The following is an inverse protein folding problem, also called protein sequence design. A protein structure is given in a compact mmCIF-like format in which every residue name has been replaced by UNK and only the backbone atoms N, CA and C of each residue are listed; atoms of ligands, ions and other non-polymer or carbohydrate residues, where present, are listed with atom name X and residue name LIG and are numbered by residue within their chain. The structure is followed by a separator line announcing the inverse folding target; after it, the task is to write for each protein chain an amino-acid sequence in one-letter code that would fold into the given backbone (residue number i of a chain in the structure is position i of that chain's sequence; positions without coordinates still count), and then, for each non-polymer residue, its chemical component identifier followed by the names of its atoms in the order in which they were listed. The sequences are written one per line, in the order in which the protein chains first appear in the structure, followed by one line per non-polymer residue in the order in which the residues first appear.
data_IF_275413672575
#
_entry.id   IF_275413672575
#
_cell.length_a   1.000
_cell.length_b   1.000
_cell.length_c   1.000
_cell.angle_alpha   90.00
_cell.angle_beta   90.00
_cell.angle_gamma   90.00
#
_symmetry.space_group_name_H-M   'P 1'
#
loop_
_entity.id
_entity.type
_entity.pdbx_description
1 polymer ?
#
# COMPACT_ATOMS: atom_id res chain seq x y z
N UNK A 1 14.62 18.44 -0.96
CA UNK A 1 13.48 17.50 -1.25
C UNK A 1 13.12 18.06 -2.12
N UNK A 2 12.33 17.34 -3.41
CA UNK A 2 12.06 18.44 -4.23
C UNK A 2 10.47 18.60 -4.12
N UNK A 3 9.66 19.37 -3.83
CA UNK A 3 8.72 20.01 -4.01
C UNK A 3 7.75 19.24 -4.59
N UNK A 4 6.38 18.76 -4.25
CA UNK A 4 5.22 17.73 -4.82
C UNK A 4 5.06 18.77 -6.30
N UNK A 5 4.97 19.77 -6.04
CA UNK A 5 4.47 21.35 -7.33
C UNK A 5 5.63 20.95 -8.31
N UNK A 6 6.91 21.15 -7.99
CA UNK A 6 7.94 20.72 -9.37
C UNK A 6 7.68 19.48 -9.41
N UNK A 7 7.33 18.36 -8.84
CA UNK A 7 7.12 17.17 -9.53
C UNK A 7 5.81 16.98 -10.38
N UNK A 8 4.86 17.59 -10.35
CA UNK A 8 3.56 17.57 -11.08
C UNK A 8 4.25 18.29 -12.17
N UNK A 9 4.88 19.54 -12.47
CA UNK A 9 5.15 20.51 -13.24
C UNK A 9 6.24 19.67 -14.21
N UNK A 10 7.25 19.14 -14.05
CA UNK A 10 8.09 18.33 -14.74
C UNK A 10 6.96 17.10 -15.22
N UNK A 11 6.33 16.44 -14.92
CA UNK A 11 5.27 15.75 -15.12
C UNK A 11 4.02 16.41 -16.45
N UNK A 12 3.54 16.96 -16.04
CA UNK A 12 2.79 17.75 -17.13
C UNK A 12 3.43 18.54 -18.34
N UNK A 13 4.75 18.96 -18.08
CA UNK A 13 5.24 19.14 -19.22
C UNK A 13 5.60 18.05 -20.09
N UNK A 14 6.36 16.52 -19.83
CA UNK A 14 6.70 15.49 -20.38
C UNK A 14 5.22 15.59 -20.71
N UNK A 15 4.38 15.26 -20.14
CA UNK A 15 3.06 14.57 -20.60
C UNK A 15 2.50 15.65 -21.89
N UNK A 16 2.66 16.88 -21.88
CA UNK A 16 2.53 17.71 -23.17
C UNK A 16 3.51 17.61 -23.98
N UNK A 17 4.39 17.49 -23.85
CA UNK A 17 5.70 17.64 -25.12
C UNK A 17 5.94 15.81 -25.48
N UNK A 18 5.22 14.77 -25.20
CA UNK A 18 4.64 13.60 -25.61
C UNK A 18 3.44 13.24 -26.04
N UNK A 19 2.44 14.21 -25.83
CA UNK A 19 1.49 14.28 -26.58
C UNK A 19 1.50 15.13 -27.45
N UNK A 20 2.27 15.87 -28.16
CA UNK A 20 2.17 17.27 -28.82
C UNK A 20 1.47 16.73 -30.33
N UNK A 21 1.77 15.86 -31.02
CA UNK A 21 1.40 15.02 -31.83
C UNK A 21 0.32 14.18 -31.90
N UNK A 22 -0.38 13.97 -30.83
CA UNK A 22 -1.55 12.95 -31.01
C UNK A 22 -2.58 13.58 -30.10
N UNK A 23 -3.82 13.09 -30.37
CA UNK A 23 -4.54 13.79 -29.50
C UNK A 23 -4.70 12.63 -28.44
N UNK A 24 -4.87 13.21 -27.14
CA UNK A 24 -4.81 12.52 -25.54
C UNK A 24 -5.88 13.37 -25.09
N UNK A 25 -7.24 13.06 -24.80
CA UNK A 25 -7.99 13.59 -23.99
C UNK A 25 -7.41 13.93 -22.45
N UNK A 26 -8.44 15.14 -22.69
CA UNK A 26 -8.14 15.48 -20.88
C UNK A 26 -8.46 14.80 -19.71
N UNK A 27 -9.04 13.93 -19.52
CA UNK A 27 -9.07 12.80 -18.61
C UNK A 27 -8.02 11.95 -18.62
N UNK A 28 -7.88 11.29 -19.83
CA UNK A 28 -6.08 10.57 -20.16
C UNK A 28 -5.19 11.66 -19.58
N UNK A 29 -4.93 12.51 -19.62
CA UNK A 29 -3.61 12.96 -19.31
C UNK A 29 -3.95 13.29 -17.68
N UNK A 30 -4.57 13.81 -17.42
CA UNK A 30 -5.21 13.64 -15.79
C UNK A 30 -4.71 12.21 -14.52
N UNK A 31 -5.41 11.02 -15.93
CA UNK A 31 -4.76 10.41 -15.33
C UNK A 31 -3.03 9.56 -15.50
N UNK A 32 -2.56 10.36 -16.79
CA UNK A 32 -1.67 9.65 -16.53
C UNK A 32 -0.47 10.79 -15.77
N UNK A 33 -1.46 11.67 -15.36
CA UNK A 33 0.01 12.76 -14.30
C UNK A 33 -0.90 12.13 -12.96
N UNK A 34 -1.44 11.48 -12.65
CA UNK A 34 -1.54 10.39 -11.51
C UNK A 34 -0.98 9.70 -11.63
N UNK A 35 -1.09 8.56 -12.39
CA UNK A 35 -0.28 8.22 -12.65
C UNK A 35 1.27 7.92 -12.41
N UNK A 36 1.70 8.88 -13.45
CA UNK A 36 3.40 8.94 -13.05
C UNK A 36 3.87 10.07 -11.34
N UNK A 37 2.85 10.57 -11.06
CA UNK A 37 3.15 11.12 -9.66
C UNK A 37 3.29 9.90 -8.81
N UNK A 38 2.98 9.26 -8.48
CA UNK A 38 1.76 7.68 -7.70
C UNK A 38 3.55 7.09 -8.03
N UNK A 39 3.59 6.78 -8.95
CA UNK A 39 5.36 5.96 -9.24
C UNK A 39 6.57 6.42 -8.80
N UNK A 40 6.65 8.06 -8.87
CA UNK A 40 7.53 8.87 -8.12
C UNK A 40 7.31 8.49 -6.89
N UNK A 41 6.49 9.12 -6.11
CA UNK A 41 6.35 10.11 -5.23
C UNK A 41 5.67 8.78 -3.79
N UNK A 42 5.13 7.87 -4.66
CA UNK A 42 3.63 7.22 -3.67
C UNK A 42 3.87 5.66 -3.83
N UNK A 43 3.04 4.79 -3.76
CA UNK A 43 3.59 3.14 -3.68
C UNK A 43 2.95 2.61 -5.13
N UNK A 44 3.23 3.73 -6.46
CA UNK A 44 2.79 3.38 -7.46
C UNK A 44 1.16 2.70 -7.94
N UNK A 45 0.51 1.72 -7.92
CA UNK A 45 -0.43 1.35 -8.19
C UNK A 45 -0.89 0.57 -6.68
N UNK A 46 -0.45 0.54 -6.29
CA UNK A 46 -0.57 0.04 -4.79
C UNK A 46 -1.60 1.21 -3.73
N UNK A 47 -1.05 2.22 -4.53
CA UNK A 47 -1.39 3.80 -4.17
C UNK A 47 -3.43 4.15 -3.80
N UNK A 48 -3.68 3.35 -4.57
CA UNK A 48 -5.73 3.36 -4.75
C UNK A 48 -5.82 2.46 -4.25
N UNK A 49 -5.55 1.33 -3.99
CA UNK A 49 -5.55 0.36 -2.13
C UNK A 49 -5.63 1.15 -1.17
N UNK A 50 -4.56 1.56 -0.77
CA UNK A 50 -3.69 2.50 0.23
C UNK A 50 -4.60 3.14 0.81
N UNK A 51 -5.26 4.22 -0.69
CA UNK A 51 -6.16 5.62 -0.04
C UNK A 51 -8.05 4.93 -0.01
N UNK A 52 -8.05 3.64 -0.20
CA UNK A 52 -9.50 3.21 0.07
C UNK A 52 -9.75 2.53 1.29
N UNK A 53 -10.07 3.42 2.08
CA UNK A 53 -10.63 3.23 3.63
C UNK A 53 -11.31 1.48 3.69
N UNK A 54 -11.72 1.00 3.18
CA UNK A 54 -12.72 -0.28 3.21
C UNK A 54 -11.84 -1.50 3.11
N UNK A 55 -10.20 -1.12 2.51
CA UNK A 55 -9.24 -2.26 2.47
C UNK A 55 -8.54 -2.18 4.02
N UNK A 56 -8.70 -3.23 4.20
CA UNK A 56 -7.48 -3.64 5.50
C UNK A 56 -6.32 -4.33 5.38
N UNK A 57 -6.03 -5.36 4.19
CA UNK A 57 -5.22 -5.94 4.00
C UNK A 57 -4.75 -5.77 2.61
N UNK A 58 -3.48 -5.39 2.08
CA UNK A 58 -3.10 -6.02 0.35
C UNK A 58 -1.91 -6.84 0.23
N UNK A 59 -2.08 -7.83 -0.53
CA UNK A 59 -1.42 -8.96 -0.55
C UNK A 59 -0.75 -8.88 -2.13
N UNK A 60 0.32 -9.02 -2.46
CA UNK A 60 1.02 -9.24 -3.29
C UNK A 60 1.89 -10.24 -3.76
N UNK A 61 1.45 -11.03 -4.51
CA UNK A 61 2.51 -12.05 -4.27
C UNK A 61 3.14 -12.62 -5.70
N UNK A 62 4.15 -12.66 -5.74
CA UNK A 62 4.93 -12.01 -7.09
C UNK A 62 4.41 -11.28 -8.45
N UNK A 63 4.46 -12.09 -9.46
CA UNK A 63 3.37 -11.20 -10.82
C UNK A 63 2.22 -12.02 -10.79
N UNK A 64 1.85 -13.11 -10.00
CA UNK A 64 0.71 -13.58 -9.81
C UNK A 64 -0.67 -13.06 -9.84
N UNK A 65 -0.59 -12.06 -8.93
CA UNK A 65 -1.69 -11.07 -8.39
C UNK A 65 -1.66 -10.20 -7.24
N UNK A 66 -2.44 -9.27 -7.40
CA UNK A 66 -2.66 -8.82 -6.25
C UNK A 66 -3.80 -9.08 -5.54
N UNK A 67 -3.75 -9.21 -4.21
CA UNK A 67 -5.18 -9.79 -3.36
C UNK A 67 -5.30 -9.05 -2.05
N UNK A 68 -6.68 -8.70 -1.83
CA UNK A 68 -6.89 -7.62 -0.92
C UNK A 68 -8.25 -7.56 -0.11
N UNK A 69 -8.08 -7.83 1.17
CA UNK A 69 -9.27 -7.76 2.15
C UNK A 69 -9.89 -6.04 2.22
N UNK A 70 -11.02 -6.51 1.94
CA UNK A 70 -12.37 -5.38 1.77
C UNK A 70 -13.47 -6.10 2.40
N UNK A 71 -13.90 -5.40 3.63
CA UNK A 71 -14.86 -5.55 4.47
C UNK A 71 -14.82 -7.54 4.83
N UNK A 72 -13.78 -7.63 5.40
CA UNK A 72 -13.43 -9.13 6.19
C UNK A 72 -13.75 -9.95 4.64
N UNK A 73 -13.97 -9.66 3.58
CA UNK A 73 -13.64 -10.43 2.14
C UNK A 73 -12.52 -10.63 1.68
N UNK A 74 -11.73 -11.71 1.26
CA UNK A 74 -10.61 -11.59 0.08
C UNK A 74 -11.24 -11.55 -1.53
N UNK A 75 -10.30 -10.66 -1.82
CA UNK A 75 -10.70 -10.19 -3.36
C UNK A 75 -9.60 -10.60 -4.00
N UNK A 76 -9.26 -10.67 -5.25
CA UNK A 76 -8.31 -10.58 -6.28
C UNK A 76 -8.65 -9.13 -6.52
N UNK A 77 -7.58 -8.37 -6.50
CA UNK A 77 -7.80 -7.29 -7.68
C UNK A 77 -7.18 -7.39 -9.11
N UNK A 78 -7.81 -6.74 -9.99
CA UNK A 78 -8.06 -6.59 -11.49
C UNK A 78 -7.40 -6.70 -12.17
N UNK A 79 -6.19 -5.33 -11.37
CA UNK A 79 -4.91 -4.80 -11.98
C UNK A 79 -3.71 -6.08 -11.13
N UNK A 80 -2.57 -6.01 -12.29
CA UNK A 80 -1.43 -6.77 -11.80
C UNK A 80 -0.44 -5.68 -12.19
N UNK A 81 0.64 -6.47 -11.40
CA UNK A 81 2.48 -6.07 -11.88
C UNK A 81 2.61 -7.18 -12.59
N UNK A 82 3.14 -6.60 -13.89
CA UNK A 82 3.54 -7.66 -14.94
C UNK A 82 4.72 -8.00 -15.28
N UNK A 83 5.72 -6.98 -14.76
CA UNK A 83 6.56 -6.87 -14.64
C UNK A 83 8.03 -7.32 -12.99
N UNK A 84 8.64 -8.40 -12.97
CA UNK A 84 9.12 -8.54 -11.81
C UNK A 84 10.05 -7.53 -11.47
N UNK A 85 11.11 -6.56 -12.46
CA UNK A 85 11.35 -5.42 -12.19
C UNK A 85 11.29 -4.44 -11.07
N UNK A 86 10.00 -4.55 -11.72
CA UNK A 86 9.34 -3.37 -11.36
C UNK A 86 8.19 -3.45 -9.68
N UNK A 87 8.13 -4.64 -9.48
CA UNK A 87 8.11 -5.24 -8.40
C UNK A 87 9.10 -5.30 -7.12
N UNK A 88 10.41 -5.58 -7.97
CA UNK A 88 11.63 -5.48 -7.02
C UNK A 88 11.70 -4.20 -6.62
N UNK A 89 11.49 -2.89 -7.34
CA UNK A 89 11.81 -1.47 -7.74
C UNK A 89 10.98 -1.59 -6.87
N UNK A 90 9.80 -1.61 -6.50
CA UNK A 90 8.52 -1.12 -5.39
C UNK A 90 8.91 -1.64 -3.92
N UNK A 91 9.24 -3.17 -4.04
CA UNK A 91 9.84 -3.29 -2.31
C UNK A 91 11.25 -2.11 -2.09
N UNK A 92 12.02 -2.32 -3.14
CA UNK A 92 13.26 -1.12 -2.61
C UNK A 92 12.69 0.06 -2.26
N UNK A 93 11.78 0.93 -2.81
CA UNK A 93 11.30 1.46 -2.63
C UNK A 93 10.42 2.37 -1.42
N UNK A 94 9.85 0.93 -1.03
CA UNK A 94 9.23 0.60 0.59
C UNK A 94 10.10 0.31 1.19
N UNK A 95 10.88 -0.13 1.47
CA UNK A 95 12.19 -0.80 2.46
C UNK A 95 12.90 0.55 2.67
N UNK A 96 13.24 1.70 1.81
CA UNK A 96 13.94 2.84 1.82
C UNK A 96 13.47 3.47 2.97
N UNK A 97 11.87 4.07 2.26
CA UNK A 97 10.88 4.73 3.02
C UNK A 97 10.88 4.61 4.70
N UNK A 98 10.83 2.95 5.00
CA UNK A 98 10.73 2.70 6.52
C UNK A 98 12.04 2.86 6.70
N UNK A 99 13.59 3.10 6.12
CA UNK A 99 14.79 2.85 6.78
C UNK A 99 15.28 1.57 6.73
N UNK A 100 14.73 0.51 6.15
CA UNK A 100 14.98 -0.90 6.13
C UNK A 100 15.81 -1.43 5.03
N UNK A 101 16.57 -2.36 5.32
CA UNK A 101 17.21 -3.31 3.81
C UNK A 101 16.49 -4.05 3.65
N UNK A 102 16.32 -4.62 2.36
CA UNK A 102 16.08 -5.88 2.42
C UNK A 102 16.56 -6.12 1.32
N UNK A 103 17.24 -7.58 0.72
CA UNK A 103 18.03 -7.92 -0.36
C UNK A 103 17.99 -9.57 -0.04
N UNK A 104 18.78 -10.19 -1.12
CA UNK A 104 18.90 -11.51 -1.16
C UNK A 104 19.63 -12.10 -0.22
N UNK A 105 20.43 -11.54 1.04
CA UNK A 105 21.35 -11.33 1.86
C UNK A 105 20.26 -11.35 3.28
N UNK A 106 19.61 -10.47 3.16
CA UNK A 106 18.77 -9.79 4.14
C UNK A 106 17.18 -10.25 3.57
N UNK A 107 16.57 -11.28 3.22
CA UNK A 107 15.64 -11.41 2.39
C UNK A 107 14.10 -11.17 3.20
N UNK A 108 13.93 -10.78 4.06
CA UNK A 108 12.92 -10.55 4.96
C UNK A 108 13.15 -9.22 5.51
N UNK A 109 11.85 -8.11 5.61
CA UNK A 109 11.76 -6.78 6.53
C UNK A 109 10.52 -6.87 6.84
N UNK A 110 10.30 -6.66 7.93
CA UNK A 110 9.12 -5.90 8.84
C UNK A 110 9.19 -4.28 8.70
N UNK A 111 8.33 -4.05 8.31
CA UNK A 111 8.48 -2.16 8.51
C UNK A 111 6.90 -1.37 9.19
N UNK A 112 7.10 -0.42 9.58
CA UNK A 112 6.14 0.10 9.21
C UNK A 112 5.80 1.72 8.45
N UNK A 113 5.28 2.29 7.53
CA UNK A 113 4.65 3.05 6.41
C UNK A 113 4.03 4.18 7.55
N UNK A 114 4.29 5.46 7.11
CA UNK A 114 4.19 6.91 8.05
C UNK A 114 2.44 6.85 8.20
N UNK A 115 1.82 6.32 7.81
CA UNK A 115 0.44 6.10 8.15
C UNK A 115 0.13 5.10 9.44
N UNK A 116 1.02 4.56 9.92
CA UNK A 116 1.33 3.63 11.03
C UNK A 116 0.61 1.95 10.32
N UNK A 117 0.67 1.70 8.96
CA UNK A 117 0.32 1.03 8.48
C UNK A 117 1.98 -0.42 8.46
N UNK A 118 1.36 -1.25 8.74
CA UNK A 118 2.40 -2.25 8.82
C UNK A 118 2.91 -3.28 7.37
N UNK A 119 4.06 -3.03 6.92
CA UNK A 119 4.49 -3.64 5.76
C UNK A 119 5.43 -5.04 5.79
N UNK A 120 5.58 -5.80 5.42
CA UNK A 120 5.73 -7.47 5.51
C UNK A 120 6.70 -7.22 4.37
N UNK A 121 8.08 -7.43 3.57
CA UNK A 121 8.53 -7.35 2.79
C UNK A 121 9.14 -9.12 2.80
N UNK A 122 9.14 -9.68 1.71
CA UNK A 122 10.08 -11.27 1.43
C UNK A 122 10.22 -11.04 -0.19
N UNK A 123 11.66 -11.06 -0.26
CA UNK A 123 12.36 -11.53 -1.46
C UNK A 123 12.85 -12.94 -1.41
N UNK A 124 13.42 -13.45 -2.49
CA UNK A 124 14.04 -14.52 -2.95
C UNK A 124 15.73 -14.54 -2.54
N UNK A 125 15.53 -15.57 -1.54
CA UNK A 125 15.27 -17.15 -2.28
C UNK A 125 14.26 -17.25 -0.90
N UNK A 126 13.73 -17.06 -0.20
CA UNK A 126 12.37 -16.97 0.45
C UNK A 126 10.98 -17.29 -0.44
N UNK A 127 11.05 -16.30 -0.92
CA UNK A 127 10.01 -15.88 -1.64
C UNK A 127 10.39 -16.41 -3.16
N UNK A 128 9.80 -18.04 -3.09
CA UNK A 128 10.56 -18.62 -4.33
C UNK A 128 9.36 -17.92 -5.77
N UNK A 129 8.06 -17.52 -5.73
CA UNK A 129 7.99 -17.01 -6.87
C UNK A 129 7.72 -15.66 -7.11
N UNK A 130 8.82 -14.79 -6.63
CA UNK A 130 9.04 -13.59 -6.85
C UNK A 130 8.78 -13.12 -5.64
N UNK A 131 8.90 -11.29 -5.61
CA UNK A 131 8.66 -10.52 -4.35
C UNK A 131 7.43 -11.32 -3.87
N UNK A 132 7.02 -10.92 -2.11
CA UNK A 132 6.12 -10.94 -1.84
C UNK A 132 5.96 -9.33 -1.02
N UNK A 133 5.01 -8.68 -0.76
CA UNK A 133 4.24 -7.75 -0.08
C UNK A 133 3.30 -7.49 0.50
N UNK A 134 3.64 -7.33 1.65
CA UNK A 134 1.78 -7.60 2.91
C UNK A 134 1.92 -6.34 3.21
N UNK A 135 0.68 -5.95 3.05
CA UNK A 135 0.21 -4.32 3.73
C UNK A 135 -0.58 -4.46 4.74
N UNK A 136 -0.71 -4.53 6.19
CA UNK A 136 -1.69 -4.31 7.02
C UNK A 136 -1.95 -3.04 7.35
N UNK A 137 -3.04 -2.40 7.00
CA UNK A 137 -3.53 -1.35 6.97
C UNK A 137 -4.25 -0.97 9.12
N UNK A 138 -3.55 0.21 9.44
CA UNK A 138 -3.87 0.41 10.53
C UNK A 138 -5.58 1.07 10.22
N UNK A 139 -6.62 0.32 11.34
CA UNK A 139 -7.36 1.24 11.12
C UNK A 139 -7.93 2.82 11.55
N UNK A 140 -8.30 3.83 10.81
CA UNK A 140 -8.52 4.63 11.54
C UNK A 140 -9.67 5.39 12.30
N UNK A 141 -10.42 4.16 12.44
CA UNK A 141 -11.34 3.92 13.35
C UNK A 141 -11.38 2.56 14.27
N UNK A 142 -10.37 2.94 15.26
CA UNK A 142 -10.12 1.61 16.18
C UNK A 142 -11.20 1.21 16.97
N UNK A 143 -11.53 -0.51 16.91
CA UNK A 143 -12.69 -0.67 17.93
C UNK A 143 -12.28 -0.57 19.35
N UNK A 144 -13.35 0.45 19.92
CA UNK A 144 -13.33 1.06 21.21
C UNK A 144 -14.18 -0.17 21.81
N UNK A 145 -14.00 -0.12 23.42
CA UNK A 145 -14.33 -1.36 24.48
C UNK A 145 -15.87 -1.62 24.32
N UNK A 146 -16.75 -0.05 24.03
CA UNK A 146 -18.13 -0.18 24.25
C UNK A 146 -18.42 -0.82 22.81
N UNK A 147 -17.55 -0.87 21.61
CA UNK A 147 -18.00 -1.37 20.21
C UNK A 147 -17.89 -2.99 20.86
N UNK A 148 -17.31 -3.74 21.00
CA UNK A 148 -16.59 -4.88 21.43
C UNK A 148 -17.92 -5.78 22.22
N UNK A 149 -18.70 -4.78 22.98
CA UNK A 149 -19.75 -5.33 24.02
C UNK A 149 -20.87 -5.08 22.73
N UNK A 150 -20.87 -4.06 22.14
CA UNK A 150 -22.14 -4.18 21.12
C UNK A 150 -22.21 -5.41 20.35
N UNK A 151 -20.84 -5.80 20.17
CA UNK A 151 -20.72 -7.24 18.90
C UNK A 151 -20.63 -8.08 19.45
N UNK A 152 -20.94 -8.56 21.20
CA UNK A 152 -20.92 -9.47 21.87
C UNK A 152 -19.77 -10.33 21.95
N UNK A 153 -18.26 -9.20 21.73
CA UNK A 153 -17.45 -10.26 21.75
C UNK A 153 -16.75 -10.49 22.96
N UNK A 154 -17.63 -9.19 24.01
CA UNK A 154 -16.74 -9.32 25.59
C UNK A 154 -18.24 -8.34 26.27
N UNK A 155 -18.63 -9.30 27.68
CA UNK A 155 -19.63 -9.17 28.44
C UNK A 155 -19.42 -7.71 29.24
N UNK A 156 -20.44 -6.97 29.32
CA UNK A 156 -19.86 -5.73 30.07
C UNK A 156 -19.51 -6.04 31.37
N UNK A 157 -19.15 -6.93 32.23
CA UNK A 157 -18.85 -7.11 33.36
C UNK A 157 -17.31 -7.42 33.06
N UNK A 158 -17.20 -8.25 32.10
CA UNK A 158 -15.75 -8.20 31.32
C UNK A 158 -15.09 -6.97 31.43
N UNK A 159 -15.99 -5.96 30.43
CA UNK A 159 -15.37 -4.85 30.06
C UNK A 159 -14.68 -3.74 31.12
N UNK A 160 -15.71 -4.17 32.24
CA UNK A 160 -15.88 -2.99 33.43
C UNK A 160 -14.19 -3.92 34.16
N UNK A 161 -14.29 -4.96 34.19
CA UNK A 161 -12.94 -5.54 34.52
C UNK A 161 -11.92 -4.82 33.84
N UNK A 162 -12.06 -5.33 32.39
CA UNK A 162 -10.35 -4.92 32.49
C UNK A 162 -10.22 -3.41 31.97
N UNK A 163 -10.93 -2.50 31.85
CA UNK A 163 -10.90 -1.00 32.71
C UNK A 163 -10.09 -0.98 33.58
N UNK A 164 -10.51 -1.48 34.79
CA UNK A 164 -10.17 -1.22 36.11
C UNK A 164 -8.62 -2.09 36.13
N UNK A 165 -8.16 -2.90 35.54
CA UNK A 165 -7.04 -3.47 35.44
C UNK A 165 -6.20 -2.46 34.48
N UNK A 166 -6.44 -1.77 33.57
CA UNK A 166 -5.61 -1.11 32.53
C UNK A 166 -5.24 0.53 33.30
N UNK A 167 -5.35 0.88 34.48
CA UNK A 167 -5.65 2.65 34.75
C UNK A 167 -3.80 2.76 35.48
#
# INVERSE_FOLDING_TARGET
EVEDQEIYRQIDDLILEETRNRYVSLRRKEALRTELFNSIRKLDILQELIDDDSVTEIMVNGTEGIFLERNGRLLCWEKKITSKEKLEDMVQQIAGRCNRIVNESVPVADARLSDGSRVSLVLPPVALNGPVITIRRFPKNPIHMDRLVELGAVTTEAAAFLRALVR
#
